data_IF_858062106233
#
_entry.id   IF_858062106233
#
_cell.length_a   1.000
_cell.length_b   1.000
_cell.length_c   1.000
_cell.angle_alpha   90.00
_cell.angle_beta   90.00
_cell.angle_gamma   90.00
#
_symmetry.space_group_name_H-M   'P 1'
#
loop_
_entity.id
_entity.type
_entity.pdbx_description
1 polymer ?
#
# COMPACT_ATOMS: atom_id res chain seq x y z
N UNK A 1 23.94 -16.97 -44.46
CA UNK A 1 23.15 -17.87 -43.60
C UNK A 1 24.12 -18.20 -42.15
N UNK A 2 23.51 -17.16 -40.84
CA UNK A 2 24.21 -17.15 -39.61
C UNK A 2 23.66 -16.81 -38.90
N UNK A 3 21.83 -17.09 -38.90
CA UNK A 3 21.11 -16.93 -37.78
C UNK A 3 20.65 -18.26 -36.99
N UNK A 4 20.96 -19.58 -38.18
CA UNK A 4 20.32 -20.25 -37.39
C UNK A 4 21.21 -21.10 -36.27
N UNK A 5 22.47 -20.82 -36.65
CA UNK A 5 23.72 -21.80 -35.38
C UNK A 5 23.95 -21.08 -34.02
N UNK A 6 23.05 -20.09 -33.70
CA UNK A 6 23.02 -19.14 -32.58
C UNK A 6 22.00 -19.55 -31.99
N UNK A 7 21.33 -20.23 -32.18
CA UNK A 7 20.20 -20.75 -31.44
C UNK A 7 20.51 -22.54 -30.78
N UNK A 8 21.69 -23.12 -31.40
CA UNK A 8 21.41 -24.86 -30.98
C UNK A 8 22.20 -24.86 -29.62
N UNK A 9 23.02 -23.53 -28.91
CA UNK A 9 23.64 -23.76 -27.84
C UNK A 9 22.37 -22.82 -26.72
N UNK A 10 21.31 -22.14 -26.95
CA UNK A 10 20.45 -21.78 -25.69
C UNK A 10 19.08 -23.01 -25.01
N UNK A 11 19.12 -24.09 -25.80
CA UNK A 11 18.16 -25.40 -25.85
C UNK A 11 18.81 -26.26 -24.36
N UNK A 12 18.10 -25.81 -23.27
CA UNK A 12 18.19 -25.76 -21.96
C UNK A 12 17.67 -27.08 -21.76
N UNK A 13 17.83 -28.47 -21.35
CA UNK A 13 17.80 -29.51 -21.20
C UNK A 13 16.16 -29.45 -20.39
N UNK A 14 15.39 -30.65 -20.42
CA UNK A 14 13.86 -30.45 -19.50
C UNK A 14 14.45 -30.40 -18.24
N UNK A 15 15.19 -31.07 -17.39
CA UNK A 15 16.05 -31.09 -16.16
C UNK A 15 16.02 -29.60 -15.56
N UNK A 16 17.35 -28.79 -16.79
CA UNK A 16 17.88 -27.62 -16.02
C UNK A 16 16.35 -26.71 -16.31
N UNK A 17 16.02 -26.29 -17.06
CA UNK A 17 14.52 -25.67 -17.10
C UNK A 17 13.67 -26.18 -15.81
N UNK A 18 13.45 -27.25 -15.45
CA UNK A 18 12.45 -27.69 -14.34
C UNK A 18 13.82 -27.14 -13.37
N UNK A 19 14.66 -27.18 -12.45
CA UNK A 19 15.84 -26.48 -12.03
C UNK A 19 15.69 -24.70 -11.80
N UNK A 20 15.55 -24.10 -13.09
CA UNK A 20 15.29 -22.76 -13.26
C UNK A 20 14.15 -22.06 -12.85
N UNK A 21 13.06 -23.32 -12.74
CA UNK A 21 11.37 -23.11 -12.46
C UNK A 21 11.35 -23.14 -10.90
N UNK A 22 12.14 -23.78 -10.59
CA UNK A 22 11.88 -24.24 -9.10
C UNK A 22 12.58 -22.87 -8.18
N UNK A 23 13.88 -22.63 -9.11
CA UNK A 23 14.34 -21.72 -8.44
C UNK A 23 14.23 -20.26 -8.30
N UNK A 24 13.73 -19.27 -9.77
CA UNK A 24 12.96 -18.71 -9.69
C UNK A 24 11.32 -18.40 -9.49
N UNK A 25 10.71 -19.61 -9.21
CA UNK A 25 9.55 -19.46 -8.45
C UNK A 25 9.48 -19.23 -6.60
N UNK A 26 11.08 -19.73 -6.28
CA UNK A 26 11.47 -19.37 -5.14
C UNK A 26 11.68 -17.75 -5.24
N UNK A 27 12.45 -17.18 -5.82
CA UNK A 27 12.58 -15.73 -5.55
C UNK A 27 11.84 -15.17 -5.74
N UNK A 28 11.05 -15.63 -7.02
CA UNK A 28 9.57 -14.48 -7.01
C UNK A 28 8.63 -14.33 -5.88
N UNK A 29 8.50 -15.75 -5.09
CA UNK A 29 7.83 -15.14 -3.85
C UNK A 29 8.17 -14.59 -2.76
N UNK A 30 9.27 -14.22 -2.73
CA UNK A 30 10.67 -13.55 -2.15
C UNK A 30 10.50 -12.02 -2.62
N UNK A 31 10.29 -11.99 -3.93
CA UNK A 31 10.30 -10.95 -4.09
C UNK A 31 8.68 -10.04 -3.66
N UNK A 32 7.74 -10.90 -4.25
CA UNK A 32 6.45 -10.29 -4.05
C UNK A 32 6.68 -10.11 -2.33
N UNK A 33 6.85 -10.91 -1.62
CA UNK A 33 6.67 -10.28 -0.41
C UNK A 33 7.18 -9.02 0.00
N UNK A 34 8.53 -8.77 -0.34
CA UNK A 34 9.51 -7.37 -0.09
C UNK A 34 8.86 -6.34 -0.76
N UNK A 35 7.62 -6.91 -1.87
CA UNK A 35 7.05 -5.62 -2.69
C UNK A 35 5.72 -5.31 -1.88
N UNK A 36 5.27 -6.78 -1.28
CA UNK A 36 3.86 -5.92 -0.84
C UNK A 36 4.45 -5.17 0.50
N UNK A 37 5.16 -5.61 1.39
CA UNK A 37 5.77 -4.95 2.45
C UNK A 37 5.91 -3.77 2.44
N UNK A 38 6.81 -3.04 1.18
CA UNK A 38 6.72 -1.70 1.05
C UNK A 38 5.33 -1.28 0.37
N UNK A 39 4.78 -1.70 -0.54
CA UNK A 39 3.24 -0.94 -0.65
C UNK A 39 2.42 -0.91 0.45
N UNK A 40 2.64 -2.20 1.61
CA UNK A 40 2.43 -1.27 3.05
C UNK A 40 2.82 -0.35 3.74
N UNK A 41 4.38 -0.51 3.55
CA UNK A 41 4.91 0.55 4.44
C UNK A 41 4.71 2.19 3.44
N UNK A 42 4.50 2.41 2.48
CA UNK A 42 4.15 3.21 1.61
C UNK A 42 2.65 3.78 1.80
N UNK A 43 1.78 2.88 1.97
CA UNK A 43 -0.07 3.33 2.45
C UNK A 43 0.02 3.36 3.99
N UNK A 44 1.02 2.74 4.61
CA UNK A 44 0.78 2.88 6.15
C UNK A 44 1.38 4.53 6.60
N UNK A 45 2.34 4.90 5.79
CA UNK A 45 2.84 6.63 5.25
C UNK A 45 1.78 7.47 4.70
N UNK A 46 1.26 7.49 3.82
CA UNK A 46 0.25 7.96 2.45
C UNK A 46 -1.06 8.77 3.63
N UNK A 47 -1.18 7.11 4.48
CA UNK A 47 -2.68 7.17 5.15
C UNK A 47 -2.12 7.92 6.80
N UNK A 48 -1.26 8.20 7.00
CA UNK A 48 -1.11 8.99 8.39
C UNK A 48 -1.24 10.53 7.77
N UNK A 49 -0.73 11.00 6.35
CA UNK A 49 -1.00 12.03 6.00
C UNK A 49 -2.59 12.76 5.60
N UNK A 50 -2.77 11.45 4.81
CA UNK A 50 -4.54 11.73 4.49
C UNK A 50 -5.20 11.63 5.88
N UNK A 51 -5.04 10.76 6.86
CA UNK A 51 -5.60 10.80 8.14
C UNK A 51 -5.61 12.23 9.05
N UNK A 52 -4.77 12.82 8.82
CA UNK A 52 -4.23 14.05 9.52
C UNK A 52 -4.99 15.63 8.88
N UNK A 53 -5.09 15.30 7.23
CA UNK A 53 -5.21 16.30 6.54
C UNK A 53 -7.44 16.34 6.60
N UNK A 54 -7.65 14.94 6.41
CA UNK A 54 -9.47 14.52 6.95
C UNK A 54 -9.71 15.11 8.22
N UNK A 55 -8.47 14.93 9.32
CA UNK A 55 -9.02 15.21 10.71
C UNK A 55 -9.33 16.38 10.62
N UNK A 56 -8.58 17.79 10.01
CA UNK A 56 -8.34 19.06 10.29
C UNK A 56 -9.44 19.86 9.18
N UNK A 57 -9.55 18.57 8.08
CA UNK A 57 -11.04 19.52 7.47
C UNK A 57 -12.49 19.05 8.34
N UNK A 58 -12.32 18.17 8.42
CA UNK A 58 -13.57 17.79 9.89
C UNK A 58 -13.50 18.60 10.84
N UNK A 59 -12.42 18.77 11.33
CA UNK A 59 -12.36 19.58 12.54
C UNK A 59 -12.92 21.34 11.69
N UNK A 60 -12.26 21.80 10.82
CA UNK A 60 -12.78 23.11 10.56
C UNK A 60 -14.23 23.23 10.23
N UNK A 61 -14.98 22.17 9.42
CA UNK A 61 -16.01 22.15 9.52
C UNK A 61 -17.32 22.29 10.63
N UNK A 62 -16.84 21.40 11.65
CA UNK A 62 -17.49 21.43 12.91
C UNK A 62 -17.25 22.51 13.56
N UNK A 63 -16.19 23.59 13.47
CA UNK A 63 -15.94 24.91 14.21
C UNK A 63 -17.15 25.48 13.17
N UNK A 64 -17.32 25.57 11.68
CA UNK A 64 -17.85 26.67 11.08
C UNK A 64 -19.62 26.01 11.60
N UNK A 65 -20.12 25.29 12.10
CA UNK A 65 -21.41 24.60 13.06
C UNK A 65 -21.67 25.05 13.61
N UNK A 66 -20.52 24.77 14.70
CA UNK A 66 -20.31 24.95 16.38
C UNK A 66 -19.73 25.93 16.95
N UNK A 67 -19.03 26.49 16.01
CA UNK A 67 -18.26 27.61 16.57
C UNK A 67 -18.93 28.77 17.55
N UNK A 68 -20.22 28.60 16.96
CA UNK A 68 -21.38 29.39 18.09
C UNK A 68 -21.68 29.24 19.12
N UNK A 69 -21.11 28.33 19.57
CA UNK A 69 -21.25 27.24 21.09
C UNK A 69 -19.97 27.61 21.83
N UNK A 70 -19.76 27.91 22.93
CA UNK A 70 -18.53 27.80 23.53
C UNK A 70 -18.67 26.28 23.91
N UNK A 71 -17.53 25.94 22.96
CA UNK A 71 -17.77 24.10 23.25
C UNK A 71 -16.19 23.88 23.47
N UNK A 72 -15.99 23.10 24.64
CA UNK A 72 -14.64 22.53 25.02
C UNK A 72 -14.13 21.62 23.83
N UNK A 73 -12.73 21.68 23.20
CA UNK A 73 -11.67 21.01 22.32
C UNK A 73 -12.08 19.39 22.01
N UNK A 74 -12.44 18.97 23.29
CA UNK A 74 -12.75 17.35 24.15
C UNK A 74 -13.97 17.18 23.19
N UNK A 75 -15.16 17.87 22.87
CA UNK A 75 -16.45 17.74 22.72
C UNK A 75 -16.45 17.27 21.42
N UNK A 76 -15.48 18.88 20.43
CA UNK A 76 -15.28 18.15 19.19
C UNK A 76 -14.83 17.13 18.76
N UNK A 77 -13.14 16.36 19.37
CA UNK A 77 -12.59 15.31 19.43
C UNK A 77 -13.86 14.01 19.51
N UNK A 78 -14.79 14.18 20.61
CA UNK A 78 -15.60 13.09 20.63
C UNK A 78 -16.84 13.14 19.44
N UNK A 79 -17.08 14.12 19.06
CA UNK A 79 -18.02 14.49 17.92
C UNK A 79 -17.82 13.59 16.89
N UNK A 80 -16.21 13.80 15.98
CA UNK A 80 -15.47 13.52 15.55
C UNK A 80 -15.89 11.73 15.50
N UNK A 81 -15.16 11.15 16.90
CA UNK A 81 -15.23 9.96 17.06
C UNK A 81 -16.38 9.42 16.66
N UNK A 82 -17.28 10.01 17.41
CA UNK A 82 -18.53 9.39 17.02
C UNK A 82 -18.94 9.21 15.39
N UNK A 83 -18.95 10.22 14.79
CA UNK A 83 -18.78 10.12 13.29
C UNK A 83 -18.14 8.51 12.13
N UNK A 84 -17.09 8.92 12.69
CA UNK A 84 -15.88 8.00 12.52
C UNK A 84 -16.66 6.01 12.95
N UNK A 85 -17.43 6.06 14.02
CA UNK A 85 -17.74 5.14 14.19
C UNK A 85 -18.71 4.27 13.82
N UNK A 86 -19.65 5.25 13.72
CA UNK A 86 -21.25 4.94 12.95
C UNK A 86 -21.34 5.72 11.66
N UNK A 87 -20.25 6.12 10.78
CA UNK A 87 -20.71 6.14 9.41
C UNK A 87 -19.07 6.11 8.69
#
# INVERSE_FOLDING_TARGET
>A
MTRAFALEGTAFSEGEKAIEDLFFSKEDQRLMAKLLQKVKEQSDLSDKHAAAGVKAAEMSALKQVLGKYDLPKEVFEKLIKWKHTHY
#
